data_IF_555590291502
#
_entry.id   IF_555590291502
#
_cell.length_a   1.000
_cell.length_b   1.000
_cell.length_c   1.000
_cell.angle_alpha   90.00
_cell.angle_beta   90.00
_cell.angle_gamma   90.00
#
_symmetry.space_group_name_H-M   'P 1'
#
loop_
_entity.id
_entity.type
_entity.pdbx_description
1 polymer ?
#
# COMPACT_ATOMS: atom_id res chain seq x y z
N UNK A 1 -2.81 -4.14 -20.27
CA UNK A 1 -3.62 -3.99 -19.34
C UNK A 1 -2.93 -4.56 -18.28
N UNK A 2 -3.37 -5.63 -18.13
CA UNK A 2 -2.90 -6.37 -16.89
C UNK A 2 -1.22 -6.16 -15.67
N UNK A 3 -0.22 -5.92 -17.04
CA UNK A 3 0.88 -5.72 -16.36
C UNK A 3 1.33 -4.15 -16.08
N UNK A 4 0.25 -3.68 -16.34
CA UNK A 4 -0.06 -1.78 -15.99
C UNK A 4 -0.70 -1.94 -14.58
N UNK A 5 -1.72 -3.11 -14.24
CA UNK A 5 -2.25 -3.17 -12.86
C UNK A 5 -1.41 -3.30 -12.28
N UNK A 6 -0.67 -4.17 -12.45
CA UNK A 6 0.48 -5.24 -11.81
C UNK A 6 1.13 -4.20 -11.24
N UNK A 7 1.51 -3.30 -11.75
CA UNK A 7 2.97 -2.53 -11.70
C UNK A 7 2.35 -1.50 -10.51
N UNK A 8 0.65 -0.80 -10.98
CA UNK A 8 0.07 0.15 -10.04
C UNK A 8 -0.35 -0.49 -8.73
N UNK A 9 -0.73 -1.58 -8.59
CA UNK A 9 -0.96 -2.20 -7.80
C UNK A 9 0.03 -2.44 -6.38
N UNK A 10 1.64 -3.17 -6.88
CA UNK A 10 2.92 -2.89 -6.11
C UNK A 10 2.98 -1.55 -5.42
N UNK A 11 3.23 -0.58 -6.37
CA UNK A 11 3.05 0.99 -6.23
C UNK A 11 2.26 1.14 -4.83
N UNK A 12 0.86 0.90 -5.18
CA UNK A 12 0.11 0.75 -4.16
C UNK A 12 0.49 0.31 -2.54
N UNK A 13 0.90 -1.23 -2.82
CA UNK A 13 1.34 -1.75 -2.03
C UNK A 13 2.47 -1.24 -1.26
N UNK A 14 3.44 -1.07 -1.76
CA UNK A 14 4.72 -0.29 -1.40
C UNK A 14 4.41 0.69 -0.21
N UNK A 15 3.43 1.97 -0.99
CA UNK A 15 3.10 3.17 0.02
C UNK A 15 2.28 3.24 0.99
N UNK A 16 1.67 2.38 0.76
CA UNK A 16 0.66 1.35 2.49
C UNK A 16 1.65 0.84 3.31
N UNK A 17 2.49 0.12 2.98
CA UNK A 17 3.41 -0.48 3.62
C UNK A 17 4.23 0.15 4.40
N UNK A 18 4.57 1.76 3.66
CA UNK A 18 5.49 2.50 4.31
C UNK A 18 5.11 3.73 5.20
N UNK A 19 3.41 3.46 5.11
CA UNK A 19 2.29 4.42 6.09
C UNK A 19 2.31 3.43 7.11
N UNK A 20 2.16 2.47 6.94
CA UNK A 20 1.85 1.00 8.67
C UNK A 20 2.85 1.77 9.13
N UNK A 21 4.26 1.43 8.50
CA UNK A 21 5.69 1.11 8.95
C UNK A 21 6.30 2.92 10.06
N UNK A 22 5.60 3.54 9.44
CA UNK A 22 5.32 4.98 10.11
C UNK A 22 4.41 5.26 11.25
N UNK A 23 3.65 4.32 11.08
CA UNK A 23 1.92 4.67 11.74
C UNK A 23 2.83 3.49 13.09
N UNK A 24 3.63 2.57 12.88
CA UNK A 24 3.95 1.35 14.28
C UNK A 24 5.04 1.92 14.89
N UNK A 25 6.22 2.92 14.09
CA UNK A 25 7.25 3.53 14.46
C UNK A 25 6.98 4.70 15.47
N UNK A 26 6.07 5.76 15.05
CA UNK A 26 5.77 7.09 15.67
C UNK A 26 4.35 6.85 16.61
N UNK A 27 3.73 5.74 16.43
CA UNK A 27 2.12 6.02 17.15
C UNK A 27 1.46 6.60 16.86
N UNK A 28 1.13 7.34 15.29
CA UNK A 28 0.34 8.15 14.66
C UNK A 28 -0.93 7.99 14.54
N UNK A 29 -1.36 6.40 14.83
CA UNK A 29 -2.60 6.09 13.87
C UNK A 29 -3.98 7.56 14.57
N UNK A 30 -5.04 7.53 13.28
CA UNK A 30 -5.78 8.48 13.45
C UNK A 30 -5.23 9.89 14.19
N UNK A 31 -3.79 10.49 14.10
CA UNK A 31 -3.90 11.48 14.99
C UNK A 31 -2.83 12.44 13.71
N UNK A 32 -2.77 13.54 13.92
CA UNK A 32 -1.91 14.41 12.79
C UNK A 32 -0.63 14.59 13.12
N UNK A 33 0.02 14.02 12.03
CA UNK A 33 1.61 13.87 11.96
C UNK A 33 2.58 15.09 12.79
N UNK A 34 3.31 14.86 13.37
CA UNK A 34 4.07 15.98 13.89
C UNK A 34 4.97 16.65 13.02
N UNK A 35 5.54 18.15 12.98
CA UNK A 35 6.18 18.02 11.84
C UNK A 35 7.91 17.74 11.67
N UNK A 36 8.35 17.50 12.94
CA UNK A 36 9.40 16.58 13.05
C UNK A 36 9.49 15.43 12.26
N UNK A 37 8.49 14.60 13.03
CA UNK A 37 8.25 12.81 12.07
C UNK A 37 7.63 13.16 10.87
N UNK A 38 6.77 14.17 10.31
CA UNK A 38 7.19 14.26 8.77
C UNK A 38 8.35 14.61 8.21
N UNK A 39 9.20 15.31 8.55
CA UNK A 39 10.61 15.36 8.20
C UNK A 39 11.63 14.68 8.21
N UNK A 40 11.35 13.54 9.50
CA UNK A 40 12.31 12.46 9.49
C UNK A 40 11.52 11.56 8.09
N UNK A 41 10.80 11.93 8.00
CA UNK A 41 9.81 10.15 7.06
C UNK A 41 9.46 10.55 5.40
N UNK A 42 10.01 12.25 5.45
CA UNK A 42 9.94 12.45 3.96
C UNK A 42 8.17 12.77 3.56
N UNK A 43 7.70 12.94 4.60
CA UNK A 43 5.97 12.71 4.44
C UNK A 43 5.22 14.06 4.56
N UNK A 44 4.09 14.01 3.92
CA UNK A 44 3.77 15.37 4.46
C UNK A 44 2.90 15.65 5.60
N UNK A 45 2.35 16.71 6.28
CA UNK A 45 1.79 16.49 7.52
C UNK A 45 0.32 16.60 7.80
N UNK A 46 0.00 15.41 7.25
CA UNK A 46 -1.50 14.79 7.59
C UNK A 46 -1.92 14.29 8.65
N UNK A 47 -3.28 14.10 8.70
CA UNK A 47 -4.54 13.47 9.73
C UNK A 47 -3.91 11.84 9.30
N UNK A 48 -3.44 11.22 9.89
CA UNK A 48 -3.42 9.63 10.90
C UNK A 48 -4.38 9.31 9.85
N UNK A 49 -4.57 7.84 8.93
CA UNK A 49 -5.23 6.90 8.85
C UNK A 49 -5.51 5.99 10.34
N UNK A 50 -6.48 5.81 10.92
CA UNK A 50 -6.69 4.43 12.24
C UNK A 50 -5.66 3.40 11.45
N UNK A 51 -5.30 2.62 12.60
CA UNK A 51 -4.56 1.38 11.76
C UNK A 51 -5.47 0.40 10.96
N UNK A 52 -6.63 0.26 11.27
CA UNK A 52 -7.59 -0.40 10.80
C UNK A 52 -8.06 -0.18 9.57
N UNK A 53 -8.17 0.74 9.60
CA UNK A 53 -8.29 1.20 7.65
C UNK A 53 -7.25 0.70 6.98
N UNK A 54 -6.00 1.24 7.67
CA UNK A 54 -4.96 0.87 6.61
C UNK A 54 -4.38 -0.54 6.18
N UNK A 55 -5.08 -1.14 7.51
CA UNK A 55 -4.55 -2.80 7.02
C UNK A 55 -5.49 -3.67 6.28
N UNK A 56 -7.04 -2.82 6.37
CA UNK A 56 -8.26 -3.15 5.24
C UNK A 56 -7.47 -2.91 3.95
N UNK A 57 -6.93 -2.01 3.50
CA UNK A 57 -6.40 -1.18 2.41
C UNK A 57 -5.58 -2.21 2.10
N UNK A 58 -4.29 -2.53 2.44
CA UNK A 58 -3.45 -3.27 2.76
C UNK A 58 -4.08 -4.99 2.00
N UNK A 59 -4.78 -5.39 3.35
CA UNK A 59 -5.60 -6.79 2.07
C UNK A 59 -6.02 -6.74 1.03
N UNK A 60 -6.62 -5.48 0.75
CA UNK A 60 -7.67 -5.20 -0.67
C UNK A 60 -6.81 -5.33 -1.71
N UNK A 61 -5.34 -4.73 -1.56
CA UNK A 61 -4.34 -4.49 -2.61
C UNK A 61 -3.81 -5.47 -2.65
N UNK A 62 -3.89 -6.45 -1.91
CA UNK A 62 -3.47 -8.14 -1.60
C UNK A 62 -4.22 -8.54 -2.29
N UNK A 63 -5.33 -8.75 -2.35
CA UNK A 63 -6.12 -9.46 -3.29
C UNK A 63 -6.03 -9.16 -4.77
N UNK A 64 -6.05 -7.89 -5.28
CA UNK A 64 -5.71 -7.08 -6.27
C UNK A 64 -4.77 -7.71 -7.09
N UNK A 65 -3.70 -7.21 -6.20
CA UNK A 65 -1.87 -8.27 -7.25
C UNK A 65 -2.55 -9.81 -7.02
N UNK A 66 -2.99 -10.72 -6.34
CA UNK A 66 -3.18 -12.20 -6.02
C UNK A 66 -4.17 -12.70 -7.82
N UNK A 67 -5.06 -11.75 -7.65
CA UNK A 67 -6.22 -11.58 -8.94
C UNK A 67 -5.49 -11.36 -10.00
N UNK A 68 -4.74 -10.45 -10.59
CA UNK A 68 -4.12 -9.53 -11.83
C UNK A 68 -2.69 -10.36 -12.41
N UNK A 69 -2.11 -11.54 -11.20
CA UNK A 69 -1.06 -12.38 -10.90
C UNK A 69 -1.53 -13.60 -11.51
N UNK A 70 -3.20 -13.91 -11.28
CA UNK A 70 -3.67 -15.40 -11.61
C UNK A 70 -4.19 -15.18 -12.85
N UNK A 71 -4.24 -13.87 -13.76
CA UNK A 71 -4.92 -13.26 -14.86
C UNK A 71 -3.49 -13.31 -15.91
N UNK A 72 -2.35 -12.67 -15.50
CA UNK A 72 -0.77 -13.18 -15.92
C UNK A 72 -1.06 -14.56 -15.90
N UNK A 73 -1.03 -15.22 -15.27
CA UNK A 73 -0.43 -16.74 -15.43
C UNK A 73 -0.95 -17.16 -16.37
N UNK A 74 -2.73 -17.23 -16.17
CA UNK A 74 -3.39 -17.54 -17.64
C UNK A 74 -3.31 -17.70 -18.84
N UNK A 75 -2.68 -15.94 -19.11
CA UNK A 75 -2.82 -15.37 -20.05
C UNK A 75 -1.20 -16.19 -20.53
N UNK A 76 -0.12 -16.70 -19.74
CA UNK A 76 0.93 -17.41 -20.34
C UNK A 76 0.78 -18.58 -20.76
N UNK A 77 -0.24 -19.61 -19.93
CA UNK A 77 -0.29 -20.43 -19.91
C UNK A 77 -1.39 -20.64 -21.53
N UNK A 78 -2.13 -20.10 -21.90
CA UNK A 78 -2.53 -20.18 -23.27
C UNK A 78 -1.77 -19.56 -24.22
N UNK A 79 -0.64 -19.13 -23.80
CA UNK A 79 0.33 -18.32 -25.17
C UNK A 79 1.25 -19.66 -25.36
N UNK A 80 1.52 -20.78 -24.82
CA UNK A 80 2.16 -21.95 -24.43
C UNK A 80 1.15 -23.12 -25.09
#
# INVERSE_FOLDING_TARGET
EATNNLYYFDLQRQLWQEYYDIGMKENVWGQKISKSAAQQHRTCRASGLPQPIVEQRQQTIARQLQHVTNELKNCTIKLN
#
